data_IF_924054046046
#
_entry.id   IF_924054046046
#
_cell.length_a   1.000
_cell.length_b   1.000
_cell.length_c   1.000
_cell.angle_alpha   90.00
_cell.angle_beta   90.00
_cell.angle_gamma   90.00
#
_symmetry.space_group_name_H-M   'P 1'
#
loop_
_entity.id
_entity.type
_entity.pdbx_description
1 polymer ?
#
# COMPACT_ATOMS: atom_id res chain seq x y z
N UNK A 1 -31.36 -20.80 24.08
CA UNK A 1 -31.31 -20.28 22.79
C UNK A 1 -29.87 -19.74 22.65
N UNK A 2 -28.67 -20.17 21.36
CA UNK A 2 -28.05 -19.79 21.21
C UNK A 2 -27.65 -18.61 20.18
N UNK A 3 -27.63 -17.32 20.45
CA UNK A 3 -27.11 -16.15 19.28
C UNK A 3 -26.28 -16.58 18.67
N UNK A 4 -27.03 -17.11 17.29
CA UNK A 4 -26.18 -16.93 15.59
C UNK A 4 -26.14 -15.49 15.76
N UNK A 5 -25.14 -15.28 16.02
CA UNK A 5 -24.16 -14.04 15.52
C UNK A 5 -24.10 -14.23 13.63
N UNK A 6 -24.72 -13.93 12.83
CA UNK A 6 -24.64 -13.96 11.68
C UNK A 6 -23.29 -13.09 11.03
N UNK A 7 -22.31 -13.86 10.80
CA UNK A 7 -21.19 -13.40 10.32
C UNK A 7 -21.50 -13.12 9.01
N UNK A 8 -22.02 -11.85 8.34
CA UNK A 8 -22.66 -11.45 7.15
C UNK A 8 -20.86 -11.11 6.90
N UNK A 9 -20.70 -12.10 5.67
CA UNK A 9 -19.52 -11.89 5.08
C UNK A 9 -19.27 -10.79 4.10
N UNK A 10 -17.76 -10.11 4.60
CA UNK A 10 -17.38 -8.87 4.17
C UNK A 10 -17.79 -8.85 2.56
N UNK A 11 -18.08 -9.89 1.78
CA UNK A 11 -18.08 -10.17 0.31
C UNK A 11 -19.66 -9.90 0.24
N UNK A 12 -20.77 -10.04 0.77
CA UNK A 12 -22.09 -9.90 0.80
C UNK A 12 -22.48 -8.66 1.28
N UNK A 13 -21.86 -7.98 2.18
CA UNK A 13 -21.82 -6.81 2.47
C UNK A 13 -21.66 -5.58 1.28
N UNK A 14 -20.22 -6.17 0.92
CA UNK A 14 -19.67 -5.11 -0.22
C UNK A 14 -20.63 -5.43 -1.61
N UNK A 15 -20.74 -6.39 -1.75
CA UNK A 15 -21.60 -6.71 -3.33
C UNK A 15 -23.16 -6.21 -3.81
N UNK A 16 -23.86 -5.81 -1.76
CA UNK A 16 -24.85 -4.98 -1.83
C UNK A 16 -24.68 -3.60 -2.05
N UNK A 17 -23.42 -2.77 -1.45
CA UNK A 17 -22.63 -1.49 -1.36
C UNK A 17 -22.29 -1.01 -2.92
N UNK A 18 -21.78 -2.11 -3.48
CA UNK A 18 -21.73 -1.42 -4.73
C UNK A 18 -22.75 -1.57 -5.92
N UNK A 19 -24.08 -2.02 -6.06
CA UNK A 19 -24.93 -2.22 -6.92
C UNK A 19 -25.99 -0.92 -6.52
N UNK A 20 -25.50 -0.47 -5.20
CA UNK A 20 -26.73 0.56 -4.57
C UNK A 20 -25.72 1.84 -4.66
N UNK A 21 -24.08 1.94 -4.92
CA UNK A 21 -23.51 2.80 -4.89
C UNK A 21 -23.44 3.94 -6.07
N UNK A 22 -23.78 4.81 -6.13
CA UNK A 22 -23.64 6.20 -6.93
C UNK A 22 -22.40 6.15 -8.33
N UNK A 23 -22.30 7.45 -8.80
CA UNK A 23 -21.22 7.32 -9.25
C UNK A 23 -19.76 7.52 -8.37
N UNK A 24 -20.30 8.39 -7.08
CA UNK A 24 -18.78 7.85 -6.02
C UNK A 24 -18.32 6.96 -5.82
N UNK A 25 -18.68 5.67 -6.39
CA UNK A 25 -18.18 4.52 -6.27
C UNK A 25 -16.60 4.51 -6.66
N UNK A 26 -16.45 4.38 -7.95
CA UNK A 26 -15.27 5.13 -8.56
C UNK A 26 -14.11 5.15 -7.75
N UNK A 27 -14.51 6.79 -6.76
CA UNK A 27 -13.27 7.59 -5.82
C UNK A 27 -13.25 6.62 -4.62
N UNK A 28 -14.23 5.94 -4.48
CA UNK A 28 -14.36 4.94 -3.11
C UNK A 28 -13.31 3.73 -3.31
N UNK A 29 -13.25 3.19 -4.22
CA UNK A 29 -12.66 2.24 -4.88
C UNK A 29 -11.00 2.79 -5.37
N UNK A 30 -10.95 3.63 -5.78
CA UNK A 30 -9.69 4.46 -5.64
C UNK A 30 -9.18 4.98 -4.16
N UNK A 31 -10.12 5.19 -3.34
CA UNK A 31 -9.28 5.50 -2.14
C UNK A 31 -9.29 3.98 -1.15
N UNK A 32 -10.07 3.30 -1.18
CA UNK A 32 -9.67 2.58 -0.87
C UNK A 32 -8.34 1.32 -0.83
N UNK A 33 -8.12 1.32 -2.43
CA UNK A 33 -6.86 0.88 -2.90
C UNK A 33 -5.49 1.64 -2.46
N UNK A 34 -5.82 2.55 -2.82
CA UNK A 34 -4.68 3.73 -1.48
C UNK A 34 -4.21 3.42 -0.05
N UNK A 35 -5.69 3.34 0.59
CA UNK A 35 -5.54 2.79 1.91
C UNK A 35 -5.04 1.58 2.10
N UNK A 36 -5.82 0.35 1.33
CA UNK A 36 -5.07 -0.85 1.22
C UNK A 36 -3.62 -0.88 1.20
N UNK A 37 -2.99 -0.41 0.34
CA UNK A 37 -1.32 0.31 0.09
C UNK A 37 -0.96 0.73 1.22
N UNK A 38 -1.45 1.86 1.84
CA UNK A 38 -0.33 2.26 3.02
C UNK A 38 -0.67 1.12 4.59
N UNK A 39 -2.06 0.15 4.28
CA UNK A 39 -2.09 -0.79 5.43
C UNK A 39 -1.35 -2.10 4.92
N UNK A 40 -0.60 -2.43 4.24
CA UNK A 40 0.15 -3.09 4.08
C UNK A 40 1.33 -3.27 4.39
N UNK A 41 1.79 -1.72 4.66
CA UNK A 41 3.09 -1.38 5.34
C UNK A 41 3.18 -1.62 6.59
N UNK A 42 2.36 -1.51 7.24
CA UNK A 42 2.13 -1.43 9.37
C UNK A 42 2.40 -3.54 9.09
N UNK A 43 2.74 -3.53 10.10
CA UNK A 43 3.46 -4.61 10.49
C UNK A 43 1.88 -5.76 11.20
N UNK A 44 0.79 -5.59 11.17
CA UNK A 44 -0.64 -6.04 11.49
C UNK A 44 -0.92 -6.52 10.06
N UNK A 45 -0.83 -5.82 9.28
CA UNK A 45 -1.14 -6.33 7.80
C UNK A 45 0.10 -6.73 6.80
N UNK A 46 1.00 -6.61 7.25
CA UNK A 46 1.99 -7.53 6.43
C UNK A 46 1.94 -8.79 5.65
N UNK A 47 0.97 -9.94 6.45
CA UNK A 47 1.07 -11.11 6.33
C UNK A 47 -0.95 -11.64 5.35
N UNK A 48 -1.40 -9.80 5.37
CA UNK A 48 -2.44 -10.45 4.63
C UNK A 48 -2.77 -10.57 3.48
N UNK A 49 -3.62 -11.39 2.74
CA UNK A 49 -3.47 -11.60 1.11
C UNK A 49 -4.36 -10.43 0.95
N UNK A 50 -3.70 -9.63 -0.13
CA UNK A 50 -3.94 -7.92 -0.72
C UNK A 50 -5.41 -8.05 -1.01
N UNK A 51 -6.05 -9.51 -1.67
CA UNK A 51 -7.73 -9.44 -1.59
C UNK A 51 -8.21 -8.97 -0.40
N UNK A 52 -8.11 -9.73 0.62
CA UNK A 52 -8.83 -9.36 2.05
C UNK A 52 -8.61 -7.87 3.00
N UNK A 53 -7.00 -7.65 2.24
CA UNK A 53 -7.12 -5.74 2.71
C UNK A 53 -8.02 -4.81 2.02
N UNK A 54 -8.08 -5.22 0.31
CA UNK A 54 -8.79 -4.24 -0.45
C UNK A 54 -10.35 -4.70 -0.21
N UNK A 55 -10.52 -5.84 0.25
CA UNK A 55 -12.13 -6.20 1.11
C UNK A 55 -12.58 -4.92 2.49
N UNK A 56 -11.78 -5.71 3.34
CA UNK A 56 -11.26 -3.84 4.26
C UNK A 56 -11.41 -2.88 4.09
N UNK A 57 -10.47 -2.34 3.27
CA UNK A 57 -10.28 -1.27 2.70
C UNK A 57 -11.22 -0.40 2.20
N UNK A 58 -12.25 -1.10 1.64
CA UNK A 58 -13.65 -0.22 1.14
C UNK A 58 -14.82 -0.66 1.96
N UNK A 59 -14.62 -1.00 2.84
CA UNK A 59 -15.58 -1.40 3.85
C UNK A 59 -15.13 0.05 4.95
N UNK A 60 -13.67 0.03 5.10
CA UNK A 60 -13.35 1.36 6.36
C UNK A 60 -13.88 2.98 5.48
N UNK A 61 -13.49 2.70 4.41
CA UNK A 61 -14.21 3.75 3.18
C UNK A 61 -15.57 3.95 3.53
N UNK A 62 -16.33 3.28 3.19
CA UNK A 62 -17.98 3.26 2.54
C UNK A 62 -18.36 3.55 4.13
N UNK A 63 -17.77 2.90 4.91
CA UNK A 63 -18.53 2.96 6.87
C UNK A 63 -18.13 4.40 6.80
N UNK A 64 -16.92 4.90 6.95
CA UNK A 64 -16.19 6.55 6.94
C UNK A 64 -15.54 6.36 8.29
N UNK A 65 -15.03 5.31 8.23
CA UNK A 65 -14.39 4.86 9.39
C UNK A 65 -12.66 5.35 9.14
N UNK A 66 -12.40 5.80 7.79
CA UNK A 66 -11.33 6.62 7.72
C UNK A 66 -11.69 7.74 6.33
N UNK A 67 -11.47 8.91 6.86
CA UNK A 67 -11.57 10.27 5.94
C UNK A 67 -10.64 10.05 5.00
N UNK A 68 -11.18 11.41 3.73
CA UNK A 68 -11.01 11.01 2.83
C UNK A 68 -9.15 11.81 2.88
N UNK A 69 -9.22 12.94 3.59
CA UNK A 69 -8.19 14.04 4.40
C UNK A 69 -7.45 12.87 5.08
N UNK A 70 -7.52 12.11 5.83
CA UNK A 70 -6.73 11.00 6.33
C UNK A 70 -5.65 9.85 5.25
N UNK A 71 -6.55 9.38 4.29
CA UNK A 71 -6.19 8.76 3.02
C UNK A 71 -5.27 9.60 2.56
N UNK A 72 -5.28 10.90 2.10
CA UNK A 72 -4.73 12.00 1.36
C UNK A 72 -3.33 12.18 1.87
N UNK A 73 -3.08 12.00 3.27
CA UNK A 73 -2.13 12.55 4.38
C UNK A 73 -1.28 10.99 4.04
N UNK A 74 -2.02 9.91 3.94
CA UNK A 74 -1.26 8.74 4.51
C UNK A 74 -0.33 8.50 2.80
N UNK A 75 -0.80 8.88 1.67
CA UNK A 75 -0.60 8.35 0.34
C UNK A 75 0.53 9.44 0.25
N UNK A 76 0.60 10.57 1.00
CA UNK A 76 1.98 11.68 0.70
C UNK A 76 2.99 11.22 1.94
N UNK A 77 2.65 10.69 2.99
CA UNK A 77 3.98 9.77 4.04
C UNK A 77 4.53 8.88 2.95
N UNK A 78 3.73 7.76 2.18
CA UNK A 78 3.93 6.69 1.63
C UNK A 78 4.87 7.10 0.46
N UNK A 79 4.49 8.27 -0.06
CA UNK A 79 5.51 8.36 -1.32
C UNK A 79 6.64 8.98 -1.20
N UNK A 80 6.25 10.25 -0.20
CA UNK A 80 8.07 10.69 0.60
C UNK A 80 8.74 9.40 0.76
N UNK A 81 7.97 8.46 1.61
CA UNK A 81 8.93 6.96 1.96
C UNK A 81 9.60 6.24 0.66
N UNK A 82 8.74 6.43 0.13
CA UNK A 82 9.38 5.31 -1.63
C UNK A 82 10.56 6.19 -1.89
N UNK A 83 10.71 7.49 -2.07
CA UNK A 83 11.05 8.60 -3.02
C UNK A 83 12.91 7.84 -2.16
N UNK A 84 12.49 8.39 -0.78
CA UNK A 84 13.83 8.06 0.02
C UNK A 84 13.94 6.82 -0.06
N UNK A 85 13.38 5.92 -0.23
CA UNK A 85 13.96 4.26 -0.66
C UNK A 85 14.67 4.05 -2.02
N UNK A 86 13.99 5.04 -2.77
CA UNK A 86 15.01 4.60 -4.58
C UNK A 86 15.90 5.77 -4.45
N UNK A 87 16.18 7.05 -3.92
CA UNK A 87 17.18 7.61 -3.90
C UNK A 87 18.55 7.11 -2.99
N UNK A 88 18.04 6.11 -2.15
CA UNK A 88 18.96 5.34 -1.37
C UNK A 88 19.98 4.28 -2.38
N UNK A 89 18.70 3.60 -2.93
CA UNK A 89 19.10 2.59 -3.87
C UNK A 89 20.45 3.36 -5.60
N UNK A 90 20.15 4.39 -5.61
CA UNK A 90 20.87 5.30 -7.15
C UNK A 90 22.41 5.61 -6.42
N UNK A 91 22.25 5.98 -5.14
CA UNK A 91 23.59 6.19 -4.81
C UNK A 91 24.61 5.19 -4.12
N UNK A 92 23.83 4.14 -4.00
CA UNK A 92 24.78 2.11 -4.16
C UNK A 92 24.92 2.18 -5.25
N UNK A 93 24.94 2.52 -6.77
CA UNK A 93 24.84 2.61 -8.30
C UNK A 93 26.23 3.23 -8.74
N UNK A 94 27.35 4.37 -7.55
CA UNK A 94 28.13 4.71 -8.01
C UNK A 94 29.38 3.83 -8.48
N UNK A 95 30.19 4.04 -9.86
CA UNK A 95 30.99 2.98 -10.01
C UNK A 95 32.66 3.22 -8.73
N UNK A 96 32.67 2.09 -8.02
CA UNK A 96 33.76 1.80 -7.59
C UNK A 96 35.05 2.65 -8.40
N UNK A 97 35.61 3.70 -7.87
CA UNK A 97 36.33 4.19 -8.62
C UNK A 97 37.54 3.72 -9.31
N UNK A 98 38.02 3.83 -10.64
CA UNK A 98 38.78 3.39 -11.32
C UNK A 98 40.43 3.38 -10.99
N UNK A 99 41.10 4.30 -9.91
CA UNK A 99 42.11 4.44 -10.00
C UNK A 99 42.88 3.16 -9.20
N UNK A 100 42.07 1.81 -9.32
CA UNK A 100 42.85 0.69 -8.25
C UNK A 100 43.62 -0.53 -9.27
N UNK A 101 43.48 0.24 -10.58
CA UNK A 101 44.94 -0.82 -11.42
C UNK A 101 46.14 0.17 -11.89
N UNK A 102 47.05 -0.15 -10.55
CA UNK A 102 48.25 0.46 -11.29
C UNK A 102 48.85 -0.57 -11.85
N UNK A 103 49.74 -0.56 -13.37
CA UNK A 103 49.99 -1.37 -14.01
C UNK A 103 51.28 -1.36 -13.07
N UNK A 104 51.79 -2.71 -13.19
CA UNK A 104 52.79 -3.06 -12.73
C UNK A 104 53.87 -2.66 -13.41
N UNK A 105 55.22 -2.64 -12.96
CA UNK A 105 56.50 -2.53 -13.58
C UNK A 105 57.19 -4.02 -13.51
N UNK A 106 57.74 -4.50 -14.62
CA UNK A 106 57.98 -5.36 -15.21
C UNK A 106 59.14 -5.17 -16.27
N UNK A 107 59.99 -4.74 -16.66
CA UNK A 107 61.53 -5.40 -16.35
C UNK A 107 61.93 -6.77 -16.51
N UNK A 108 62.35 -6.69 -17.58
CA UNK A 108 63.28 -7.40 -18.92
C UNK A 108 64.24 -6.92 -20.16
#
# INVERSE_FOLDING_TARGET
>A
MTTHAKVENDAEILDRLISDYGPSKYQDIVRAMQWARHLRRQEEFRLMPMAELIERSLLDVVDKKVTVSEIEKFVKEDQILEEKLLSKRSDKMRPRDPAFFKPGKEAA
#
